data_IF_728551318856
#
_entry.id   IF_728551318856
#
_cell.length_a   1.000
_cell.length_b   1.000
_cell.length_c   1.000
_cell.angle_alpha   90.00
_cell.angle_beta   90.00
_cell.angle_gamma   90.00
#
_symmetry.space_group_name_H-M   'P 1'
#
loop_
_entity.id
_entity.type
_entity.pdbx_description
1 polymer ?
#
# COMPACT_ATOMS: atom_id res chain seq x y z
N UNK A 1 -15.81 9.84 36.57
CA UNK A 1 -15.83 8.71 35.70
C UNK A 1 -15.70 9.53 34.16
N UNK A 2 -14.67 9.85 33.93
CA UNK A 2 -14.62 10.48 32.55
C UNK A 2 -15.48 10.14 30.80
N UNK A 3 -16.46 11.04 31.05
CA UNK A 3 -17.31 10.55 29.97
C UNK A 3 -15.81 10.04 28.84
N UNK A 4 -16.73 8.89 27.84
CA UNK A 4 -15.84 8.60 26.90
C UNK A 4 -16.19 9.89 25.91
N UNK A 5 -15.12 10.50 25.50
CA UNK A 5 -15.33 11.86 24.44
C UNK A 5 -14.78 10.77 23.02
N UNK A 6 -15.63 10.63 22.27
CA UNK A 6 -15.50 10.07 21.06
C UNK A 6 -14.04 10.80 20.54
N UNK A 7 -12.96 9.50 20.14
CA UNK A 7 -11.67 9.69 20.14
C UNK A 7 -11.25 11.04 18.81
N UNK A 8 -12.57 11.43 18.05
CA UNK A 8 -12.39 12.26 16.94
C UNK A 8 -11.13 12.23 15.66
N UNK A 9 -11.12 11.01 15.63
CA UNK A 9 -9.05 10.34 15.14
C UNK A 9 -9.19 10.75 13.77
N UNK A 10 -11.09 10.42 12.96
CA UNK A 10 -10.68 10.47 11.56
C UNK A 10 -10.35 11.44 10.59
N UNK A 11 -10.64 12.93 11.35
CA UNK A 11 -10.16 13.86 10.71
C UNK A 11 -8.90 14.98 11.10
N UNK A 12 -8.67 14.51 12.20
CA UNK A 12 -7.61 14.84 13.02
C UNK A 12 -6.71 15.89 12.67
N UNK A 13 -5.74 15.13 11.26
CA UNK A 13 -5.19 15.50 10.61
C UNK A 13 -5.51 16.98 9.53
N UNK A 14 -6.80 17.62 9.49
CA UNK A 14 -7.21 18.51 8.54
C UNK A 14 -7.37 19.39 9.92
N UNK A 15 -7.48 18.98 10.71
CA UNK A 15 -7.70 20.76 11.80
C UNK A 15 -7.34 21.53 11.75
N UNK A 16 -7.77 22.96 11.69
CA UNK A 16 -6.92 24.12 11.39
C UNK A 16 -6.03 24.06 12.90
N UNK A 17 -4.44 24.42 12.37
CA UNK A 17 -3.68 24.69 13.63
C UNK A 17 -2.93 26.19 12.99
N UNK A 18 -2.21 26.82 14.00
CA UNK A 18 -2.22 27.98 13.54
C UNK A 18 -0.96 28.30 12.91
N UNK A 19 -0.06 27.42 12.33
CA UNK A 19 0.61 26.92 11.07
C UNK A 19 0.04 26.74 10.17
N UNK A 20 -0.44 27.24 9.32
CA UNK A 20 -1.16 26.28 8.18
C UNK A 20 -0.24 26.18 6.99
N UNK A 21 -0.02 25.01 5.83
CA UNK A 21 0.75 24.67 5.09
C UNK A 21 2.22 23.80 5.10
N UNK A 22 2.12 23.28 6.61
CA UNK A 22 3.30 22.40 7.02
C UNK A 22 3.46 21.42 6.31
N UNK A 23 1.91 20.32 6.23
CA UNK A 23 2.17 19.01 6.07
C UNK A 23 1.91 19.18 4.00
N UNK A 24 1.47 20.25 3.75
CA UNK A 24 1.68 20.71 2.08
C UNK A 24 3.08 20.90 1.91
N UNK A 25 4.07 21.80 2.76
CA UNK A 25 5.07 21.72 2.05
C UNK A 25 6.11 20.23 2.22
N UNK A 26 5.54 19.70 3.50
CA UNK A 26 6.11 18.39 3.48
C UNK A 26 6.21 17.35 2.26
N UNK A 27 4.64 17.58 2.04
CA UNK A 27 4.42 16.31 0.83
C UNK A 27 4.80 17.02 -0.26
N UNK A 28 5.25 18.11 -0.64
CA UNK A 28 5.90 18.43 -2.18
C UNK A 28 7.08 18.40 -2.04
N UNK A 29 7.96 18.67 -0.22
CA UNK A 29 9.24 17.69 -0.82
C UNK A 29 9.33 16.24 -0.86
N UNK A 30 8.41 15.45 -0.30
CA UNK A 30 8.06 14.24 -0.54
C UNK A 30 7.96 13.55 -1.77
N UNK A 31 7.15 14.45 -2.44
CA UNK A 31 6.93 14.24 -3.62
C UNK A 31 8.43 14.70 -4.79
N UNK A 32 9.01 15.60 -4.47
CA UNK A 32 10.01 16.03 -5.24
C UNK A 32 11.48 14.93 -4.98
N UNK A 33 11.35 14.22 -4.01
CA UNK A 33 12.49 13.43 -3.35
C UNK A 33 11.99 12.40 -4.25
N UNK A 34 10.86 11.76 -4.02
CA UNK A 34 10.49 10.71 -4.74
C UNK A 34 10.31 10.74 -6.21
N UNK A 35 10.47 11.75 -7.28
CA UNK A 35 10.04 12.02 -8.38
C UNK A 35 12.12 11.73 -8.53
N UNK A 36 12.88 12.25 -7.87
CA UNK A 36 14.29 12.02 -8.08
C UNK A 36 14.43 10.99 -8.12
N UNK A 37 14.41 10.57 -6.84
CA UNK A 37 14.68 8.69 -6.56
C UNK A 37 13.74 7.90 -7.80
N UNK A 38 12.72 8.24 -8.11
CA UNK A 38 12.05 7.33 -9.09
C UNK A 38 13.31 7.60 -10.33
N UNK A 39 13.19 8.92 -10.75
CA UNK A 39 13.84 9.22 -11.89
C UNK A 39 15.66 8.88 -12.19
N UNK A 40 16.07 8.69 -11.02
CA UNK A 40 17.52 8.31 -11.12
C UNK A 40 17.56 6.10 -11.14
N UNK A 41 16.50 5.87 -10.55
CA UNK A 41 15.87 4.40 -10.62
C UNK A 41 16.23 4.00 -12.19
N UNK A 42 14.91 4.53 -13.15
CA UNK A 42 14.69 4.58 -14.05
C UNK A 42 15.64 4.97 -15.29
N UNK A 43 16.74 6.08 -14.68
CA UNK A 43 17.90 6.40 -15.56
C UNK A 43 18.89 4.86 -15.39
N UNK A 44 19.51 4.43 -14.14
CA UNK A 44 20.12 3.56 -14.18
C UNK A 44 19.70 2.17 -14.97
N UNK A 45 18.02 1.89 -15.31
CA UNK A 45 17.67 0.42 -15.52
C UNK A 45 17.34 0.68 -16.88
N UNK A 46 17.25 2.29 -17.36
CA UNK A 46 16.89 2.31 -19.14
C UNK A 46 17.13 1.52 -19.80
N UNK A 47 18.46 0.51 -19.96
CA UNK A 47 18.41 -0.13 -21.17
C UNK A 47 18.08 -1.32 -20.57
N UNK A 48 17.45 -2.05 -19.06
CA UNK A 48 16.85 -3.10 -19.12
C UNK A 48 15.53 -2.83 -19.38
N UNK A 49 14.80 -1.79 -19.64
CA UNK A 49 13.01 -1.87 -19.78
C UNK A 49 13.01 -2.00 -20.93
N UNK A 50 13.39 -2.09 -21.88
CA UNK A 50 13.42 -2.24 -23.42
C UNK A 50 13.13 -4.03 -23.71
N UNK A 51 14.36 -4.89 -22.93
CA UNK A 51 14.31 -6.29 -23.38
C UNK A 51 13.04 -7.04 -22.83
N UNK A 52 13.21 -6.27 -21.16
CA UNK A 52 11.79 -6.54 -20.54
C UNK A 52 10.53 -6.69 -20.97
N UNK A 53 10.78 -5.35 -21.29
CA UNK A 53 9.06 -5.10 -22.18
C UNK A 53 8.47 -6.21 -23.77
N UNK A 54 9.83 -6.24 -24.08
CA UNK A 54 9.75 -7.15 -25.12
C UNK A 54 9.61 -8.94 -25.10
N UNK A 55 10.25 -8.93 -24.01
CA UNK A 55 9.77 -10.25 -23.18
C UNK A 55 8.39 -10.37 -22.93
N UNK A 56 7.59 -9.53 -21.82
CA UNK A 56 6.50 -9.15 -21.29
C UNK A 56 5.22 -9.35 -22.56
N UNK A 57 5.82 -8.74 -23.73
CA UNK A 57 5.07 -8.80 -25.12
C UNK A 57 4.93 -10.35 -25.49
N UNK A 58 5.87 -11.00 -25.63
CA UNK A 58 5.79 -12.51 -26.11
C UNK A 58 5.28 -13.00 -25.49
N UNK A 59 5.34 -13.16 -23.71
CA UNK A 59 4.43 -13.45 -22.65
C UNK A 59 3.37 -13.84 -23.42
N UNK A 60 2.85 -12.21 -23.44
CA UNK A 60 1.38 -12.00 -23.28
C UNK A 60 0.62 -12.82 -24.71
N UNK A 61 1.34 -12.71 -25.92
CA UNK A 61 1.26 -13.07 -27.13
C UNK A 61 0.90 -14.72 -27.18
N UNK A 62 1.63 -15.01 -26.41
CA UNK A 62 1.77 -16.24 -26.25
C UNK A 62 0.70 -17.11 -25.63
N UNK A 63 0.49 -16.00 -24.45
CA UNK A 63 -1.02 -16.41 -23.51
C UNK A 63 -2.20 -16.17 -24.65
N UNK A 64 -2.16 -15.31 -24.72
CA UNK A 64 -3.53 -15.32 -26.05
C UNK A 64 -3.92 -16.26 -27.02
N UNK A 65 -2.47 -16.97 -27.29
CA UNK A 65 -2.20 -17.81 -28.40
C UNK A 65 -2.54 -19.31 -27.59
N UNK A 66 -3.12 -19.25 -26.23
CA UNK A 66 -2.65 -20.77 -25.43
C UNK A 66 -1.77 -21.83 -25.30
N UNK A 67 -0.20 -20.86 -25.94
CA UNK A 67 0.99 -21.84 -26.36
C UNK A 67 1.40 -21.71 -25.13
N UNK A 68 1.68 -22.68 -24.61
CA UNK A 68 1.83 -22.88 -22.77
C UNK A 68 3.56 -23.09 -23.58
N UNK A 69 3.70 -24.00 -24.22
CA UNK A 69 5.59 -24.40 -25.08
C UNK A 69 6.15 -22.83 -24.77
N UNK A 70 5.43 -22.11 -25.67
CA UNK A 70 6.26 -21.06 -26.25
C UNK A 70 6.09 -19.92 -24.80
N UNK A 71 5.60 -20.03 -23.54
CA UNK A 71 5.83 -19.52 -22.53
C UNK A 71 6.67 -20.00 -21.27
N UNK A 72 6.67 -21.44 -21.74
CA UNK A 72 8.12 -22.36 -20.94
C UNK A 72 9.03 -21.87 -21.51
N UNK A 73 9.18 -22.11 -22.79
CA UNK A 73 10.61 -21.75 -23.46
C UNK A 73 10.79 -20.34 -23.62
N UNK A 74 9.97 -19.21 -23.18
CA UNK A 74 10.72 -17.87 -23.40
C UNK A 74 11.73 -17.84 -22.02
N UNK A 75 11.43 -18.21 -21.31
CA UNK A 75 12.54 -18.33 -19.78
C UNK A 75 12.10 -16.47 -18.68
N UNK A 76 13.12 -16.22 -18.05
CA UNK A 76 12.90 -15.39 -17.61
C UNK A 76 14.33 -14.29 -18.35
N UNK A 77 14.62 -13.27 -19.17
CA UNK A 77 16.04 -12.49 -19.27
C UNK A 77 16.41 -12.52 -18.49
N UNK A 78 17.98 -12.36 -18.46
CA UNK A 78 19.11 -11.74 -17.28
C UNK A 78 18.09 -10.58 -16.42
N UNK A 79 18.30 -9.21 -17.44
CA UNK A 79 18.00 -8.15 -17.18
C UNK A 79 17.32 -8.11 -15.98
N UNK A 80 15.94 -9.10 -16.22
CA UNK A 80 14.53 -9.08 -15.03
C UNK A 80 15.30 -8.88 -13.89
N UNK A 81 16.29 -10.11 -13.25
CA UNK A 81 17.04 -10.47 -12.69
C UNK A 81 18.15 -9.05 -11.93
N UNK A 82 18.38 -8.78 -12.74
CA UNK A 82 18.89 -7.06 -12.32
C UNK A 82 17.95 -6.23 -12.07
N UNK A 83 16.85 -6.08 -12.79
CA UNK A 83 15.93 -4.92 -12.60
C UNK A 83 15.14 -5.50 -10.89
N UNK A 84 14.82 -6.40 -10.92
CA UNK A 84 14.55 -7.02 -9.36
C UNK A 84 15.43 -6.85 -7.74
N UNK A 85 16.63 -7.19 -8.51
CA UNK A 85 17.73 -7.04 -7.62
C UNK A 85 17.34 -4.99 -7.51
N UNK A 86 17.94 -4.51 -8.42
CA UNK A 86 18.07 -3.03 -8.39
C UNK A 86 16.70 -2.06 -7.84
N UNK A 87 15.32 -3.10 -7.62
CA UNK A 87 14.12 -2.48 -6.95
C UNK A 87 14.39 -2.96 -5.76
N UNK A 88 15.09 -3.62 -5.30
CA UNK A 88 15.04 -4.33 -3.93
C UNK A 88 16.15 -3.12 -3.18
N UNK A 89 17.33 -2.93 -3.71
CA UNK A 89 18.25 -1.87 -3.54
C UNK A 89 17.35 -0.13 -3.55
N UNK A 90 16.63 -0.20 -4.95
CA UNK A 90 15.99 1.12 -5.01
C UNK A 90 15.22 1.29 -3.63
N UNK A 91 14.14 0.01 -2.99
CA UNK A 91 13.05 0.07 -2.03
C UNK A 91 13.83 1.19 -0.90
N UNK A 92 15.27 0.63 -0.49
CA UNK A 92 15.80 1.09 0.81
C UNK A 92 15.56 2.57 0.92
N UNK A 93 16.64 3.68 -0.17
CA UNK A 93 16.46 4.81 0.22
C UNK A 93 15.14 5.92 0.18
N UNK A 94 14.22 5.02 -0.98
CA UNK A 94 12.61 4.86 -0.83
C UNK A 94 11.67 4.82 0.56
N UNK A 95 11.97 3.97 1.18
CA UNK A 95 11.35 3.39 2.69
C UNK A 95 12.06 5.04 3.51
N UNK A 96 13.28 4.92 3.28
CA UNK A 96 13.98 5.94 4.43
C UNK A 96 13.05 7.49 4.03
N UNK A 97 12.75 8.15 2.74
CA UNK A 97 12.11 8.94 2.39
C UNK A 97 10.76 9.34 2.76
N UNK A 98 10.00 8.14 2.90
CA UNK A 98 8.42 7.59 3.20
C UNK A 98 8.61 7.86 4.93
N UNK A 99 9.70 7.18 5.56
CA UNK A 99 9.90 7.59 7.25
C UNK A 99 10.20 9.10 7.70
N UNK A 100 10.70 9.60 6.57
CA UNK A 100 11.09 11.17 6.70
C UNK A 100 9.85 11.54 6.57
N UNK A 101 9.18 11.13 5.57
CA UNK A 101 7.67 12.11 5.84
C UNK A 101 6.91 11.53 6.61
N UNK A 102 6.67 10.69 7.31
CA UNK A 102 5.96 9.89 8.43
C UNK A 102 6.18 10.94 9.55
N UNK A 103 7.70 10.98 10.36
CA UNK A 103 8.12 11.09 10.69
C UNK A 103 7.87 12.94 11.05
N UNK A 104 7.71 13.78 9.57
CA UNK A 104 7.47 15.34 9.76
C UNK A 104 6.02 15.50 9.88
N UNK A 105 5.48 14.44 9.22
CA UNK A 105 3.69 14.53 9.60
C UNK A 105 3.58 14.24 10.82
N UNK A 106 4.19 13.50 11.79
CA UNK A 106 3.57 12.87 12.99
C UNK A 106 4.75 13.88 13.84
N UNK A 107 5.61 14.53 13.95
CA UNK A 107 6.18 15.74 14.79
C UNK A 107 5.49 16.78 14.70
N UNK A 108 4.82 17.45 13.57
CA UNK A 108 3.93 18.28 13.31
C UNK A 108 2.90 17.97 14.05
N UNK A 109 2.32 17.20 13.90
CA UNK A 109 0.94 16.27 14.30
C UNK A 109 0.82 16.50 15.74
N UNK A 110 1.70 15.70 16.66
CA UNK A 110 2.06 15.33 17.96
C UNK A 110 2.71 16.69 18.65
N UNK A 111 3.86 17.19 18.23
CA UNK A 111 4.21 18.56 19.52
C UNK A 111 4.77 19.88 18.45
N UNK A 112 3.49 19.83 17.27
CA UNK A 112 3.68 21.69 16.03
C UNK A 112 4.83 21.73 15.95
N UNK A 113 5.99 21.03 16.02
CA UNK A 113 7.33 21.20 15.39
C UNK A 113 7.66 21.00 13.86
N UNK A 114 8.27 22.01 13.21
CA UNK A 114 8.43 21.79 11.59
C UNK A 114 10.10 22.11 12.09
N UNK A 115 10.96 21.20 11.23
CA UNK A 115 12.28 20.87 11.42
C UNK A 115 12.98 20.66 10.07
N UNK A 116 13.74 21.03 9.58
CA UNK A 116 14.47 20.45 7.90
C UNK A 116 14.13 21.09 7.17
N UNK A 117 14.55 21.01 5.84
CA UNK A 117 14.00 21.46 4.52
C UNK A 117 12.43 21.02 4.06
N UNK A 118 11.68 22.12 4.01
CA UNK A 118 10.37 22.06 4.10
C UNK A 118 9.14 21.26 5.07
N UNK A 119 10.05 20.86 6.42
CA UNK A 119 9.71 19.97 7.27
C UNK A 119 10.09 18.50 7.11
N UNK A 120 10.78 18.42 5.82
CA UNK A 120 11.83 16.90 5.71
C UNK A 120 13.03 17.37 6.73
N UNK A 121 13.37 15.76 7.48
CA UNK A 121 14.89 16.08 8.62
C UNK A 121 14.98 14.69 7.93
N UNK A 122 16.13 14.38 8.04
CA UNK A 122 16.88 12.71 8.49
C UNK A 122 17.56 12.83 9.66
N UNK A 123 16.86 13.26 10.73
CA UNK A 123 16.94 13.58 12.04
C UNK A 123 16.67 11.72 12.64
N UNK A 124 17.00 12.06 14.01
CA UNK A 124 16.99 11.16 15.25
C UNK A 124 15.22 10.70 14.66
N UNK A 125 14.34 11.22 14.58
CA UNK A 125 12.98 11.21 14.41
C UNK A 125 12.73 10.04 13.21
N UNK A 126 13.42 10.21 12.12
CA UNK A 126 13.04 9.57 10.45
C UNK A 126 13.96 8.18 10.85
N UNK A 127 15.05 8.17 12.04
CA UNK A 127 15.44 6.77 12.06
C UNK A 127 14.89 6.04 12.86
N UNK A 128 14.16 6.23 13.66
CA UNK A 128 12.87 6.15 14.72
C UNK A 128 12.00 5.43 13.95
N UNK A 129 11.23 6.40 13.01
CA UNK A 129 10.20 5.59 12.19
C UNK A 129 10.68 4.77 11.73
N UNK A 130 11.99 4.58 11.24
CA UNK A 130 12.32 3.86 10.20
C UNK A 130 12.70 2.38 10.20
N UNK A 131 13.38 2.48 12.13
CA UNK A 131 12.81 0.91 13.00
C UNK A 131 11.75 0.62 13.03
N UNK A 132 10.70 1.02 12.96
CA UNK A 132 9.45 0.83 13.50
C UNK A 132 8.80 0.32 11.86
N UNK A 133 9.33 0.40 11.02
CA UNK A 133 8.88 -0.26 9.86
C UNK A 133 9.85 -1.58 9.33
N UNK A 134 11.36 -1.48 10.14
CA UNK A 134 11.76 -3.11 9.92
C UNK A 134 11.00 -4.08 11.13
N UNK A 135 10.80 -3.75 12.28
CA UNK A 135 9.90 -4.73 13.27
C UNK A 135 8.56 -4.88 12.73
N UNK A 136 7.89 -3.76 12.07
CA UNK A 136 6.84 -4.72 11.39
C UNK A 136 6.78 -5.38 10.27
N UNK A 137 8.22 -5.39 9.10
CA UNK A 137 8.35 -6.12 8.69
C UNK A 137 8.89 -7.74 8.88
N UNK A 138 9.51 -7.78 10.58
CA UNK A 138 10.07 -9.02 11.00
C UNK A 138 8.84 -9.39 11.32
N UNK A 139 7.99 -9.05 12.06
CA UNK A 139 6.82 -9.13 12.18
C UNK A 139 5.91 -9.74 11.09
N UNK A 140 5.87 -9.52 10.38
CA UNK A 140 5.16 -9.92 9.20
C UNK A 140 6.03 -10.95 8.83
N UNK A 141 6.86 -11.24 8.52
CA UNK A 141 7.64 -12.46 8.47
C UNK A 141 7.51 -13.18 9.17
N UNK A 142 7.60 -13.35 10.85
CA UNK A 142 7.21 -14.10 11.71
C UNK A 142 5.95 -14.65 11.52
N UNK A 143 5.09 -13.43 11.17
CA UNK A 143 3.53 -13.89 11.33
C UNK A 143 3.15 -15.04 9.83
N UNK A 144 4.12 -14.30 8.89
CA UNK A 144 3.22 -14.97 7.62
C UNK A 144 4.19 -16.91 7.74
N UNK A 145 5.59 -16.94 8.27
CA UNK A 145 5.88 -18.02 9.05
C UNK A 145 4.83 -18.31 9.61
N UNK A 146 4.64 -18.51 11.18
CA UNK A 146 3.80 -19.17 11.79
C UNK A 146 2.44 -19.98 10.58
N UNK A 147 1.69 -18.87 10.38
CA UNK A 147 0.74 -19.44 10.07
C UNK A 147 0.50 -20.01 8.53
N UNK A 148 1.76 -19.78 7.57
CA UNK A 148 2.23 -20.99 6.55
C UNK A 148 2.79 -22.26 7.21
N UNK A 149 3.21 -22.35 8.34
CA UNK A 149 3.48 -23.79 9.24
C UNK A 149 1.98 -23.99 9.40
N UNK A 150 0.90 -23.26 10.15
CA UNK A 150 0.08 -23.85 10.82
C UNK A 150 -1.23 -24.57 9.42
N UNK A 151 -0.85 -23.59 8.17
CA UNK A 151 -1.78 -23.94 7.20
C UNK A 151 -1.50 -25.23 6.79
N UNK A 152 0.08 -25.19 6.32
CA UNK A 152 0.85 -26.75 5.86
C UNK A 152 0.43 -28.05 6.42
N UNK A 153 0.34 -27.73 7.80
CA UNK A 153 0.11 -28.60 9.05
C UNK A 153 -1.68 -29.21 8.41
N UNK A 154 -2.23 -27.98 8.67
CA UNK A 154 -3.54 -28.79 8.94
C UNK A 154 -4.22 -29.00 7.47
N UNK A 155 -4.07 -28.60 6.21
CA UNK A 155 -3.96 -29.21 4.53
C UNK A 155 -3.14 -30.27 4.85
N UNK A 156 -2.20 -30.44 4.84
CA UNK A 156 -1.39 -31.97 5.28
C UNK A 156 -2.42 -32.82 6.14
N UNK A 157 -2.41 -32.60 7.10
CA UNK A 157 -3.87 -33.47 8.55
C UNK A 157 -4.77 -34.07 7.33
N UNK A 158 -5.72 -32.82 6.82
CA UNK A 158 -6.81 -33.07 5.87
C UNK A 158 -6.10 -34.03 4.69
N UNK A 159 -5.44 -33.45 4.08
CA UNK A 159 -4.92 -34.82 2.85
C UNK A 159 -4.90 -36.36 3.55
N UNK A 160 -3.98 -36.50 4.15
CA UNK A 160 -3.42 -37.47 4.83
C UNK A 160 -5.10 -38.15 5.31
N UNK A 161 -6.17 -37.78 6.06
CA UNK A 161 -7.22 -38.25 7.03
C UNK A 161 -8.32 -38.50 5.80
N UNK A 162 -8.02 -38.13 4.68
CA UNK A 162 -9.47 -37.88 4.00
C UNK A 162 -9.07 -38.31 2.82
N UNK A 163 -7.36 -38.33 2.18
CA UNK A 163 -7.56 -38.95 0.60
C UNK A 163 -7.87 -38.01 -0.35
N UNK A 164 -8.60 -36.84 -0.34
CA UNK A 164 -8.88 -36.13 -1.39
C UNK A 164 -8.41 -34.43 -0.80
N UNK A 165 -7.66 -34.18 -1.72
CA UNK A 165 -7.19 -33.29 -2.31
C UNK A 165 -7.96 -31.68 -2.17
N UNK A 166 -9.38 -31.92 -3.07
CA UNK A 166 -10.30 -31.05 -2.90
C UNK A 166 -11.23 -30.65 -1.67
N UNK A 167 -11.04 -31.78 -1.11
CA UNK A 167 -11.30 -31.18 0.82
C UNK A 167 -10.40 -30.16 1.56
N UNK A 168 -9.38 -30.23 0.86
CA UNK A 168 -8.12 -29.31 1.53
C UNK A 168 -8.43 -28.10 1.04
N UNK A 169 -9.25 -27.59 -0.33
CA UNK A 169 -8.90 -26.70 -1.22
C UNK A 169 -10.38 -25.84 -0.55
N UNK A 170 -11.43 -26.72 0.41
CA UNK A 170 -12.69 -25.71 0.64
C UNK A 170 -11.50 -25.20 2.63
N UNK A 171 -10.84 -25.91 2.80
CA UNK A 171 -10.38 -25.03 4.05
C UNK A 171 -9.61 -23.87 4.09
N UNK A 172 -8.50 -23.68 2.62
CA UNK A 172 -7.91 -22.79 2.54
C UNK A 172 -8.36 -21.11 2.64
N UNK A 173 -9.66 -20.79 2.17
CA UNK A 173 -10.16 -19.57 2.19
C UNK A 173 -10.49 -19.18 3.69
N UNK A 174 -10.94 -20.20 4.15
CA UNK A 174 -10.96 -20.11 5.77
C UNK A 174 -10.22 -19.46 6.76
N UNK A 175 -8.78 -20.36 6.39
CA UNK A 175 -7.90 -19.86 6.81
C UNK A 175 -7.11 -18.59 6.53
N UNK A 176 -7.35 -18.43 5.61
CA UNK A 176 -6.56 -17.20 5.09
C UNK A 176 -7.64 -16.01 5.98
N UNK A 177 -8.82 -16.07 5.92
CA UNK A 177 -9.81 -15.18 6.34
C UNK A 177 -9.21 -14.76 8.02
N UNK A 178 -9.59 -16.16 8.62
CA UNK A 178 -8.60 -15.97 9.99
C UNK A 178 -7.38 -15.58 10.30
N UNK A 179 -6.20 -15.75 9.33
CA UNK A 179 -5.35 -15.13 8.94
C UNK A 179 -5.42 -12.96 9.01
N UNK A 180 -6.25 -12.75 8.02
CA UNK A 180 -6.63 -11.22 7.78
C UNK A 180 -7.30 -10.60 9.06
N UNK A 181 -8.25 -11.82 10.08
CA UNK A 181 -8.36 -11.28 11.11
C UNK A 181 -7.55 -11.05 12.03
N UNK A 182 -6.86 -11.82 12.46
CA UNK A 182 -5.54 -11.58 13.62
C UNK A 182 -4.74 -10.64 13.05
N UNK A 183 -4.45 -10.00 12.09
CA UNK A 183 -3.53 -9.51 11.12
C UNK A 183 -3.99 -7.91 11.17
N UNK A 184 -5.43 -8.10 10.91
CA UNK A 184 -6.13 -6.68 11.21
C UNK A 184 -5.69 -5.80 12.81
N UNK A 185 -6.25 -7.39 13.96
CA UNK A 185 -6.43 -6.87 15.33
C UNK A 185 -4.91 -6.11 15.58
N UNK A 186 -4.07 -6.86 15.48
CA UNK A 186 -2.39 -6.42 15.67
C UNK A 186 -2.24 -5.04 14.67
N UNK A 187 -2.65 -5.10 13.37
CA UNK A 187 -2.03 -3.72 12.85
C UNK A 187 -3.11 -2.50 13.35
N UNK A 188 -4.67 -3.01 13.93
CA UNK A 188 -5.29 -1.94 14.64
C UNK A 188 -4.68 -1.41 16.12
N UNK A 189 -3.81 -2.19 16.80
CA UNK A 189 -3.55 -2.05 17.99
C UNK A 189 -1.48 -1.67 17.99
N UNK A 190 -0.90 -1.75 16.99
CA UNK A 190 0.18 -1.13 16.80
C UNK A 190 0.13 -0.36 15.99
N UNK A 191 -0.81 -0.41 14.92
CA UNK A 191 -0.78 1.24 14.10
C UNK A 191 -0.12 2.52 14.74
N UNK A 192 -0.45 2.73 15.52
CA UNK A 192 0.03 4.05 16.24
C UNK A 192 1.99 3.96 17.61
N UNK A 193 2.47 2.78 16.72
CA UNK A 193 3.86 2.09 17.32
C UNK A 193 4.65 3.79 16.51
N UNK A 194 4.71 4.21 15.39
CA UNK A 194 4.89 5.23 14.84
C UNK A 194 4.85 6.52 15.33
N UNK A 195 3.97 6.91 15.82
CA UNK A 195 3.27 8.13 16.45
C UNK A 195 3.62 8.11 17.94
N UNK A 196 3.42 6.88 18.66
CA UNK A 196 3.75 7.06 19.99
C UNK A 196 5.69 7.04 20.11
N UNK A 197 6.55 6.73 19.32
CA UNK A 197 8.13 6.78 19.01
C UNK A 197 8.31 8.25 18.90
N UNK A 198 7.24 8.95 18.31
CA UNK A 198 7.42 10.70 18.07
C UNK A 198 7.01 11.00 19.07
N UNK A 199 6.08 11.01 19.62
CA UNK A 199 5.61 11.63 20.71
C UNK A 199 6.23 11.29 22.18
N UNK A 200 7.20 10.06 22.12
CA UNK A 200 8.12 9.90 23.53
C UNK A 200 9.18 10.48 23.54
N UNK A 201 9.72 10.67 22.35
CA UNK A 201 11.11 11.35 21.35
C UNK A 201 11.69 10.09 21.64
N UNK A 202 11.66 8.64 21.94
CA UNK A 202 12.37 7.27 22.35
C UNK A 202 11.49 6.29 21.28
N UNK A 203 12.63 5.31 21.30
CA UNK A 203 11.97 3.82 20.18
C UNK A 203 11.32 3.13 21.02
N UNK A 204 9.61 3.36 21.07
CA UNK A 204 8.42 2.30 22.18
C UNK A 204 7.50 2.17 20.93
N UNK A 205 7.87 0.98 20.02
CA UNK A 205 7.23 0.12 19.44
C UNK A 205 5.96 -0.43 20.27
N UNK A 206 6.28 -0.82 21.42
CA UNK A 206 5.40 -1.93 21.83
C UNK A 206 4.58 -1.45 22.45
N UNK A 207 4.81 0.18 23.58
CA UNK A 207 3.62 0.63 23.71
C UNK A 207 3.06 1.39 23.29
N UNK A 208 3.19 1.10 21.84
CA UNK A 208 1.35 1.40 21.42
C UNK A 208 0.11 0.91 21.46
N UNK A 209 0.50 -0.07 22.44
CA UNK A 209 -0.64 -1.16 22.94
C UNK A 209 -1.29 -0.80 24.22
N UNK A 210 0.03 -0.14 25.06
CA UNK A 210 -1.18 0.41 26.16
C UNK A 210 -1.60 2.08 25.54
N UNK A 211 -1.45 2.40 24.41
CA UNK A 211 -2.15 3.66 23.62
C UNK A 211 -3.27 3.46 23.03
N UNK A 212 -3.66 2.03 22.32
CA UNK A 212 -4.79 1.45 21.77
C UNK A 212 -5.48 0.30 23.13
N UNK A 213 -5.31 0.21 24.41
CA UNK A 213 -5.69 -0.13 25.13
C UNK A 213 -7.35 0.66 25.73
N UNK A 214 -8.20 -0.04 25.97
CA UNK A 214 -9.82 0.06 26.21
C UNK A 214 -9.97 1.31 24.85
N UNK A 215 -9.71 1.70 23.69
CA UNK A 215 -9.65 2.48 21.93
C UNK A 215 -9.93 1.79 21.11
N UNK A 216 -9.72 0.22 20.74
CA UNK A 216 -9.54 -0.48 19.89
C UNK A 216 -10.16 -0.07 18.80
N UNK A 217 -12.06 -0.17 19.41
CA UNK A 217 -12.96 -0.38 18.54
C UNK A 217 -12.87 1.25 17.71
N UNK A 218 -13.23 2.28 18.40
CA UNK A 218 -12.79 3.85 17.94
C UNK A 218 -11.89 4.04 16.79
N UNK A 219 -11.06 3.10 17.08
CA UNK A 219 -9.64 3.42 16.15
C UNK A 219 -9.86 2.71 14.70
N UNK A 220 -10.54 1.22 14.77
CA UNK A 220 -11.06 0.32 14.11
C UNK A 220 -11.96 1.44 13.53
N UNK A 221 -12.78 2.11 13.99
CA UNK A 221 -14.00 2.66 12.85
C UNK A 221 -13.33 3.85 12.53
N UNK A 222 -12.00 4.44 12.95
CA UNK A 222 -11.56 5.24 12.32
C UNK A 222 -10.96 5.21 11.07
N UNK A 223 -10.24 3.78 11.09
CA UNK A 223 -9.77 3.64 10.00
C UNK A 223 -10.77 3.21 9.00
N UNK A 224 -11.38 1.74 9.17
CA UNK A 224 -12.56 1.68 8.18
C UNK A 224 -13.04 3.13 7.71
N UNK A 225 -13.63 3.57 8.24
CA UNK A 225 -14.30 4.81 7.46
C UNK A 225 -13.09 5.53 6.94
N UNK A 226 -12.23 5.32 6.93
CA UNK A 226 -10.96 6.06 5.85
C UNK A 226 -10.38 5.06 4.74
N UNK A 227 -10.18 3.81 5.23
CA UNK A 227 -10.53 2.73 3.86
C UNK A 227 -11.94 3.10 2.85
N UNK A 228 -12.99 3.05 3.83
CA UNK A 228 -14.80 3.35 2.58
C UNK A 228 -14.19 4.22 1.89
N UNK A 229 -13.10 5.57 2.29
CA UNK A 229 -13.27 6.60 1.26
C UNK A 229 -11.81 6.43 0.60
N UNK A 230 -11.64 5.93 0.41
CA UNK A 230 -10.39 5.62 -0.14
C UNK A 230 -10.43 4.43 -1.09
N UNK A 231 -11.03 3.41 -0.58
CA UNK A 231 -12.27 2.62 -1.72
C UNK A 231 -12.80 3.58 -2.53
N UNK A 232 -14.03 4.27 -2.68
CA UNK A 232 -14.62 5.04 -3.13
C UNK A 232 -13.94 6.11 -3.93
N UNK A 233 -12.39 6.30 -3.58
CA UNK A 233 -11.35 7.06 -4.53
C UNK A 233 -11.35 6.36 -5.10
N UNK A 234 -10.71 4.86 -4.67
CA UNK A 234 -10.33 4.23 -6.14
C UNK A 234 -10.51 3.91 -6.94
N UNK A 235 -12.29 3.57 -6.83
CA UNK A 235 -13.37 3.22 -7.69
C UNK A 235 -13.53 4.26 -8.59
N UNK A 236 -13.57 5.29 -8.27
CA UNK A 236 -13.89 6.66 -9.05
C UNK A 236 -12.13 6.81 -9.73
N UNK A 237 -11.34 6.57 -9.64
CA UNK A 237 -10.22 6.89 -10.42
C UNK A 237 -9.91 5.43 -11.41
N UNK A 238 -10.44 4.40 -10.68
CA UNK A 238 -10.37 3.10 -11.61
C UNK A 238 -11.30 3.20 -12.81
N UNK A 239 -12.34 3.56 -12.45
CA UNK A 239 -13.70 3.64 -13.54
C UNK A 239 -13.46 5.11 -14.13
N UNK A 240 -13.31 5.94 -14.44
CA UNK A 240 -11.90 7.09 -14.89
C UNK A 240 -10.86 6.66 -15.96
N UNK A 241 -10.16 5.62 -15.52
CA UNK A 241 -9.37 5.23 -16.22
C UNK A 241 -9.54 3.97 -16.72
N UNK A 242 -10.56 2.99 -16.42
CA UNK A 242 -11.11 2.48 -17.74
C UNK A 242 -11.78 3.30 -18.74
N UNK A 243 -12.21 3.95 -18.44
CA UNK A 243 -13.62 4.91 -19.32
C UNK A 243 -12.72 6.03 -20.47
N UNK A 244 -11.30 6.25 -20.06
CA UNK A 244 -10.29 6.53 -21.02
C UNK A 244 -9.79 5.90 -21.72
N UNK A 245 -9.28 4.22 -21.10
CA UNK A 245 -8.77 3.55 -22.43
C UNK A 245 -9.55 3.03 -23.10
N UNK A 246 -10.72 2.85 -22.64
CA UNK A 246 -12.01 2.25 -23.44
C UNK A 246 -12.91 3.47 -24.44
N UNK A 247 -12.27 4.46 -24.42
CA UNK A 247 -12.55 5.84 -25.39
C UNK A 247 -12.55 5.27 -26.78
N UNK A 248 -14.16 5.08 -26.86
CA UNK A 248 -14.29 5.12 -28.45
C UNK A 248 -13.84 2.95 -29.33
N UNK A 249 -14.53 2.45 -28.03
CA UNK A 249 -14.37 1.14 -27.42
C UNK A 249 -15.91 0.66 -27.78
N UNK A 250 -17.02 0.04 -28.56
CA UNK A 250 -18.22 -0.40 -28.81
C UNK A 250 -18.04 -1.84 -27.73
N UNK A 251 -18.22 -2.00 -26.81
CA UNK A 251 -18.23 -3.59 -26.38
C UNK A 251 -19.55 -4.08 -26.51
N UNK A 252 -19.40 -5.21 -27.68
CA UNK A 252 -20.78 -5.82 -28.23
C UNK A 252 -21.12 -6.84 -26.74
N UNK A 253 -21.64 -6.04 -25.96
CA UNK A 253 -22.18 -6.94 -24.39
C UNK A 253 -23.41 -8.48 -25.10
N UNK A 254 -23.50 -8.35 -25.87
CA UNK A 254 -24.48 -8.84 -26.69
C UNK A 254 -23.42 -10.49 -27.07
N UNK A 255 -22.46 -10.47 -27.70
CA UNK A 255 -21.65 -10.99 -27.90
C UNK A 255 -20.94 -12.05 -26.84
N UNK A 256 -20.30 -11.16 -25.74
CA UNK A 256 -19.82 -11.66 -24.46
C UNK A 256 -20.76 -12.34 -24.05
N UNK A 257 -22.00 -12.41 -23.91
CA UNK A 257 -22.90 -13.01 -22.85
C UNK A 257 -23.46 -14.33 -23.90
N UNK A 258 -22.51 -14.99 -25.16
CA UNK A 258 -23.08 -16.06 -26.05
C UNK A 258 -21.49 -16.93 -25.85
N UNK A 259 -21.48 -18.08 -25.33
CA UNK A 259 -20.60 -19.22 -24.89
C UNK A 259 -19.69 -18.99 -26.07
N UNK A 260 -20.60 -19.58 -27.75
CA UNK A 260 -19.28 -19.55 -29.21
C UNK A 260 -19.05 -18.49 -29.56
N UNK A 261 -19.48 -16.84 -29.13
CA UNK A 261 -19.31 -15.75 -29.59
C UNK A 261 -18.14 -14.58 -28.71
N UNK A 262 -18.50 -15.31 -27.00
CA UNK A 262 -17.25 -14.89 -26.61
C UNK A 262 -15.97 -14.70 -26.51
N UNK A 263 -15.37 -15.79 -26.63
CA UNK A 263 -14.20 -15.99 -26.79
C UNK A 263 -13.55 -14.67 -28.14
N UNK A 264 -14.54 -14.81 -29.40
CA UNK A 264 -14.14 -13.80 -30.34
C UNK A 264 -14.16 -12.34 -30.12
N UNK A 265 -15.16 -12.33 -29.29
CA UNK A 265 -15.38 -10.70 -28.75
C UNK A 265 -14.50 -10.21 -27.54
N UNK A 266 -13.91 -11.50 -26.78
CA UNK A 266 -13.03 -10.91 -25.66
C UNK A 266 -11.61 -10.32 -26.77
N UNK A 267 -11.26 -11.81 -27.46
CA UNK A 267 -10.09 -10.97 -28.35
C UNK A 267 -10.10 -10.01 -29.18
N UNK A 268 -11.21 -9.41 -29.38
CA UNK A 268 -11.53 -8.32 -30.15
C UNK A 268 -11.66 -6.89 -29.15
N UNK A 269 -11.84 -7.37 -28.12
CA UNK A 269 -11.77 -6.38 -27.11
C UNK A 269 -10.32 -6.27 -26.55
N UNK A 270 -9.32 -7.41 -26.10
CA UNK A 270 -8.28 -7.25 -25.97
C UNK A 270 -7.35 -6.75 -26.65
N UNK A 271 -7.27 -6.81 -27.93
CA UNK A 271 -6.54 -6.48 -28.86
C UNK A 271 -7.24 -4.70 -29.24
N UNK A 272 -8.54 -4.36 -29.11
CA UNK A 272 -8.38 -2.88 -28.98
C UNK A 272 -7.98 -2.35 -27.97
N UNK A 273 -8.19 -2.78 -26.60
CA UNK A 273 -7.44 -2.33 -25.75
C UNK A 273 -5.71 -2.50 -25.59
N UNK A 274 -5.24 -3.33 -26.71
CA UNK A 274 -3.30 -2.98 -26.66
C UNK A 274 -3.33 -2.10 -27.35
N UNK A 275 -4.35 -1.57 -28.51
CA UNK A 275 -4.36 -0.58 -29.52
C UNK A 275 -4.34 1.17 -28.46
N UNK A 276 -5.26 0.82 -28.03
CA UNK A 276 -5.38 2.26 -27.04
C UNK A 276 -3.80 2.09 -26.22
N UNK A 277 -4.04 1.37 -26.07
CA UNK A 277 -2.46 1.52 -24.91
C UNK A 277 -1.02 1.86 -25.89
N UNK A 278 -1.30 2.05 -27.26
CA UNK A 278 -0.10 2.44 -28.04
C UNK A 278 -0.07 3.63 -28.42
N UNK A 279 -1.54 4.50 -27.84
CA UNK A 279 -2.12 5.87 -28.35
C UNK A 279 -0.98 6.78 -27.67
N UNK A 280 -0.31 7.70 -28.00
CA UNK A 280 0.54 8.79 -26.96
C UNK A 280 -0.43 9.41 -26.09
N UNK A 281 -1.89 9.44 -26.26
CA UNK A 281 -2.50 10.50 -25.60
C UNK A 281 -3.16 9.38 -24.26
N UNK A 282 -3.56 8.20 -24.55
CA UNK A 282 -3.91 7.52 -23.66
C UNK A 282 -2.73 7.15 -22.40
N UNK A 283 -1.59 7.19 -22.34
CA UNK A 283 -0.46 7.41 -21.67
C UNK A 283 -0.13 8.59 -20.86
N UNK A 284 -0.63 9.84 -21.40
CA UNK A 284 -0.71 11.54 -20.92
C UNK A 284 -1.81 11.44 -20.27
N UNK A 285 -3.12 10.80 -20.41
CA UNK A 285 -4.36 10.74 -19.06
C UNK A 285 -4.06 10.06 -18.76
N UNK A 286 -3.20 8.04 -18.40
CA UNK A 286 -3.45 7.69 -17.53
C UNK A 286 -1.96 7.66 -16.29
N UNK A 287 -1.32 8.58 -17.52
CA UNK A 287 -0.30 9.81 -16.26
C UNK A 287 -0.71 10.60 -15.23
N UNK A 288 -1.34 10.80 -16.05
CA UNK A 288 -2.37 12.83 -15.26
C UNK A 288 -3.28 11.85 -14.03
N UNK A 289 -4.10 10.46 -14.59
CA UNK A 289 -5.17 9.90 -13.43
C UNK A 289 -3.96 9.33 -12.05
N UNK A 290 -2.94 8.35 -13.01
CA UNK A 290 -2.14 8.10 -11.75
C UNK A 290 -1.47 9.46 -10.83
N UNK A 291 -0.88 10.53 -11.05
CA UNK A 291 -0.94 11.93 -10.59
C UNK A 291 -1.96 11.74 -9.71
N UNK A 292 -2.74 12.05 -10.42
CA UNK A 292 -4.52 12.13 -9.02
C UNK A 292 -4.16 11.16 -8.01
N UNK A 293 -4.37 9.90 -8.34
CA UNK A 293 -4.34 8.97 -7.69
C UNK A 293 -2.92 9.10 -6.31
N UNK A 294 -1.63 9.11 -6.65
CA UNK A 294 -0.38 9.49 -5.59
C UNK A 294 -0.80 10.97 -4.99
N UNK A 295 -1.65 11.88 -5.70
CA UNK A 295 -2.26 13.00 -4.48
C UNK A 295 -3.27 12.38 -3.54
N UNK A 296 -4.39 11.82 -3.98
CA UNK A 296 -5.03 11.19 -2.79
C UNK A 296 -4.75 10.41 -1.99
N UNK A 297 -3.70 9.72 -2.32
CA UNK A 297 -3.21 8.63 -1.60
C UNK A 297 -2.02 9.13 -1.04
N UNK A 298 -1.74 10.38 -0.83
CA UNK A 298 -1.02 10.89 0.30
C UNK A 298 -2.13 12.12 0.91
N UNK A 299 -3.23 12.00 0.75
CA UNK A 299 -4.33 12.46 1.35
C UNK A 299 -4.78 11.84 2.45
N UNK A 300 -4.77 10.60 2.29
CA UNK A 300 -5.07 9.46 2.91
C UNK A 300 -4.05 8.91 3.88
N UNK A 301 -2.72 8.82 3.43
CA UNK A 301 -1.76 8.62 4.30
C UNK A 301 -1.47 9.36 5.57
N UNK A 302 -2.29 10.68 4.92
CA UNK A 302 -1.97 12.32 5.98
C UNK A 302 -2.82 11.96 7.11
N UNK A 303 -3.87 11.72 6.54
CA UNK A 303 -4.93 11.20 7.46
C UNK A 303 -4.86 9.95 8.34
N UNK A 304 -4.38 8.67 7.66
CA UNK A 304 -3.67 7.68 8.91
C UNK A 304 -3.37 8.04 9.65
N UNK A 305 -2.37 8.66 9.48
CA UNK A 305 -1.17 9.49 10.53
C UNK A 305 -1.65 10.32 11.20
N UNK A 306 -2.87 10.67 11.27
CA UNK A 306 -3.46 11.79 11.92
C UNK A 306 -4.48 11.13 13.34
N UNK A 307 -5.21 10.11 12.47
CA UNK A 307 -5.72 8.89 13.38
C UNK A 307 -4.33 8.55 14.90
N UNK A 308 -3.37 8.00 14.07
CA UNK A 308 -2.37 7.50 15.07
C UNK A 308 -1.95 8.63 16.23
N UNK A 309 -1.77 9.84 15.66
CA UNK A 309 -1.20 11.13 16.10
C UNK A 309 -2.25 11.76 17.14
N UNK A 310 -3.48 11.30 17.25
CA UNK A 310 -4.94 11.48 17.64
C UNK A 310 -4.92 10.73 19.29
N UNK A 311 -4.29 9.35 18.49
CA UNK A 311 -4.62 8.35 19.99
C UNK A 311 -3.13 8.43 20.58
N UNK A 312 -1.75 8.53 19.81
CA UNK A 312 -0.61 9.19 21.06
C UNK A 312 -0.76 10.23 21.95
N UNK A 313 -1.41 11.41 21.20
CA UNK A 313 -1.74 12.85 22.13
C UNK A 313 -2.58 12.56 22.96
N UNK A 314 -3.89 11.78 23.23
CA UNK A 314 -4.68 11.10 24.10
C UNK A 314 -3.85 10.65 24.83
N UNK A 315 -2.89 9.31 24.81
CA UNK A 315 -2.85 8.51 25.42
C UNK A 315 -1.02 9.78 26.52
N UNK A 316 -0.85 10.52 25.94
CA UNK A 316 -0.06 11.56 26.89
C UNK A 316 -0.77 12.58 27.95
N UNK A 317 -2.37 12.89 27.55
CA UNK A 317 -2.95 13.36 27.91
C UNK A 317 -3.61 12.31 29.51
N UNK A 318 -3.57 11.32 29.04
CA UNK A 318 -4.23 10.49 30.05
C UNK A 318 -2.72 10.02 30.97
N UNK A 319 -1.83 10.30 31.10
CA UNK A 319 -0.32 9.75 31.66
C UNK A 319 -0.04 8.09 31.22
N UNK A 320 -0.90 7.64 30.02
CA UNK A 320 -0.50 6.26 29.88
C UNK A 320 1.12 6.35 29.19
N UNK A 321 1.15 6.82 28.45
CA UNK A 321 3.16 7.38 28.11
C UNK A 321 3.25 8.29 28.53
N UNK A 322 4.44 8.42 28.92
CA UNK A 322 5.20 9.42 29.40
C UNK A 322 5.70 10.58 28.52
N UNK A 323 5.82 12.04 28.53
CA UNK A 323 6.45 12.22 27.75
C UNK A 323 8.24 12.76 28.28
N UNK A 324 9.35 12.58 26.75
CA UNK A 324 10.21 12.64 26.93
C UNK A 324 10.90 13.45 28.14
#
# INVERSE_FOLDING_TARGET
MAEKQALNATFFAFRKRERGGVLMRASIAFLIGAIVLIAAFVALFWSSLGPIAAWFGQIVVAGVNEDNAAIEAAGFPPEFFGLIGGLLLWLFPFYILYAAYEAACLRWMVHGENVGFMGLSLGAPTWRVWSVYWIWFLLNIAFSIAVGIIAAVLVGALIFSTGNQAAAETLNPVLELIQYIVMIYFSVRLAPAAATTIARRRFAFFDAWKVTKGRFWSLLGSFVLLWLFSILATIILSVAGFTTLMSGVTVDWTALGDPERSTAAFVELMQTYLQSLMQPRAWLAMGALWLIGQVVGIVFYVACYGVNARAAQVALEEGKISPA
#
